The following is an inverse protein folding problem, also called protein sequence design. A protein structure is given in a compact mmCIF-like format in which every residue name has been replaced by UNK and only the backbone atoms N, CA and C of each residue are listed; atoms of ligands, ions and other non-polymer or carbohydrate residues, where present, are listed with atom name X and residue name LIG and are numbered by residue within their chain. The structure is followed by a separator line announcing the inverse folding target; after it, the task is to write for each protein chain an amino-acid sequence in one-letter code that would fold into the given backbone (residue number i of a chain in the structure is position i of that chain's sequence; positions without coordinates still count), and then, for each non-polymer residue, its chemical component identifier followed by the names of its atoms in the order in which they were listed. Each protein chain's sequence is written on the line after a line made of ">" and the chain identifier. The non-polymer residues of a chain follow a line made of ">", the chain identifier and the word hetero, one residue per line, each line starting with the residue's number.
data_IF_761840009948
#
_entry.id   IF_761840009948
#
_cell.length_a   1.000
_cell.length_b   1.000
_cell.length_c   1.000
_cell.angle_alpha   90.00
_cell.angle_beta   90.00
_cell.angle_gamma   90.00
#
_symmetry.space_group_name_H-M   'P 1'
#
loop_
_entity.id
_entity.type
_entity.pdbx_description
1 polymer ?
#
# COMPACT_ATOMS: atom_id res chain seq x y z
N UNK A 1 -54.73 -5.04 -28.82
CA UNK A 1 -53.25 -5.59 -28.27
C UNK A 1 -52.45 -4.50 -28.44
N UNK A 2 -52.60 -3.67 -27.07
CA UNK A 2 -51.61 -2.46 -26.67
C UNK A 2 -49.85 -2.69 -26.61
N UNK A 3 -48.94 -2.89 -27.34
CA UNK A 3 -47.55 -3.13 -26.75
C UNK A 3 -47.55 -2.41 -25.44
N UNK A 4 -47.28 -3.33 -24.52
CA UNK A 4 -46.97 -3.25 -23.61
C UNK A 4 -45.29 -2.93 -22.85
N UNK A 5 -44.69 -2.89 -23.42
CA UNK A 5 -42.83 -3.55 -23.42
C UNK A 5 -42.16 -2.44 -23.49
N UNK A 6 -42.55 -1.11 -23.24
CA UNK A 6 -41.69 -0.03 -23.49
C UNK A 6 -41.31 0.75 -22.21
N UNK A 7 -41.57 0.78 -20.83
CA UNK A 7 -41.33 1.62 -19.65
C UNK A 7 -40.54 0.53 -18.85
N UNK A 8 -40.11 -0.32 -18.94
CA UNK A 8 -39.47 -1.33 -17.76
C UNK A 8 -37.92 -1.36 -17.24
N UNK A 9 -37.63 -0.71 -19.21
CA UNK A 9 -35.73 -0.93 -19.42
C UNK A 9 -35.41 0.94 -18.37
N UNK A 10 -35.85 1.75 -18.62
CA UNK A 10 -34.83 2.91 -18.66
C UNK A 10 -34.83 3.62 -17.14
N UNK A 11 -35.78 2.44 -16.02
CA UNK A 11 -35.45 3.50 -14.81
C UNK A 11 -34.76 2.34 -14.08
N UNK A 12 -34.38 1.36 -14.71
CA UNK A 12 -33.34 0.00 -15.17
C UNK A 12 -31.90 0.61 -14.61
N UNK A 13 -32.01 1.46 -16.12
CA UNK A 13 -30.45 2.10 -16.32
C UNK A 13 -30.18 3.18 -15.84
N UNK A 14 -31.21 4.18 -15.41
CA UNK A 14 -31.01 5.51 -14.49
C UNK A 14 -30.54 5.08 -13.23
N UNK A 15 -31.05 3.73 -12.55
CA UNK A 15 -30.48 3.08 -11.63
C UNK A 15 -29.22 2.81 -11.13
N UNK A 16 -28.78 1.83 -12.25
CA UNK A 16 -27.91 1.55 -12.72
C UNK A 16 -26.33 2.65 -12.61
N UNK A 17 -26.72 3.49 -13.64
CA UNK A 17 -26.26 4.73 -13.31
C UNK A 17 -25.83 5.56 -12.62
N UNK A 18 -26.76 5.41 -11.67
CA UNK A 18 -26.43 6.06 -10.39
C UNK A 18 -25.53 5.40 -8.99
N UNK A 19 -25.70 4.39 -8.84
CA UNK A 19 -24.85 3.62 -8.28
C UNK A 19 -23.73 3.43 -9.18
N UNK A 20 -23.56 3.44 -10.73
CA UNK A 20 -21.87 3.65 -10.24
C UNK A 20 -21.06 4.92 -9.69
N UNK A 21 -21.99 6.37 -10.67
CA UNK A 21 -21.63 7.56 -10.37
C UNK A 21 -21.09 7.26 -8.52
N UNK A 22 -22.10 6.90 -7.48
CA UNK A 22 -21.67 6.79 -6.36
C UNK A 22 -20.31 5.91 -6.05
N UNK A 23 -20.01 4.78 -6.62
CA UNK A 23 -18.99 4.02 -6.61
C UNK A 23 -17.88 4.86 -7.03
N UNK A 24 -17.97 5.75 -8.38
CA UNK A 24 -17.07 6.49 -8.68
C UNK A 24 -16.53 7.51 -8.03
N UNK A 25 -17.20 8.32 -7.38
CA UNK A 25 -17.25 9.56 -6.01
C UNK A 25 -16.44 9.10 -5.03
N UNK A 26 -16.99 8.07 -4.75
CA UNK A 26 -16.20 7.01 -3.54
C UNK A 26 -14.86 6.54 -3.41
N UNK A 27 -14.50 6.21 -4.51
CA UNK A 27 -13.44 6.11 -5.46
C UNK A 27 -12.53 7.02 -5.46
N UNK A 28 -12.61 8.40 -6.03
CA UNK A 28 -12.04 9.01 -6.09
C UNK A 28 -11.71 10.08 -5.13
N UNK A 29 -12.58 10.11 -4.28
CA UNK A 29 -12.75 10.62 -2.46
C UNK A 29 -11.11 9.87 -1.93
N UNK A 30 -11.34 8.61 -1.80
CA UNK A 30 -10.47 7.67 -1.71
C UNK A 30 -9.40 7.89 -2.44
N UNK A 31 -8.98 8.01 -3.52
CA UNK A 31 -7.45 8.27 -4.05
C UNK A 31 -7.13 9.94 -3.71
N UNK A 32 -7.77 10.64 -3.44
CA UNK A 32 -7.42 11.57 -3.20
C UNK A 32 -6.95 11.81 -1.40
N UNK A 33 -7.47 11.31 -1.02
CA UNK A 33 -6.99 11.09 0.69
C UNK A 33 -6.04 10.11 0.66
N UNK A 34 -5.33 9.47 -0.37
CA UNK A 34 -4.36 8.05 -0.22
C UNK A 34 -3.24 9.34 -0.97
N UNK A 35 -3.42 10.68 -1.91
CA UNK A 35 -2.55 11.18 -2.47
C UNK A 35 -1.76 11.97 -1.63
N UNK A 36 -2.91 12.63 -0.63
CA UNK A 36 -2.29 13.15 0.69
C UNK A 36 -2.07 12.71 1.30
N UNK A 37 -2.23 11.07 2.40
CA UNK A 37 -1.14 10.50 3.10
C UNK A 37 -0.21 10.27 2.12
N UNK A 38 0.27 10.31 0.93
CA UNK A 38 1.39 9.73 0.61
C UNK A 38 2.53 11.06 0.46
N UNK A 39 1.77 12.42 0.16
CA UNK A 39 2.51 13.45 0.33
C UNK A 39 2.95 13.63 1.54
N UNK A 40 2.13 13.21 3.04
CA UNK A 40 2.51 13.39 3.96
C UNK A 40 3.62 12.27 4.85
N UNK A 41 3.47 11.19 3.95
CA UNK A 41 4.55 9.93 4.56
C UNK A 41 6.31 10.58 3.88
N UNK A 42 6.22 11.80 1.99
CA UNK A 42 7.05 11.66 2.05
C UNK A 42 7.71 12.85 2.68
N UNK A 43 7.23 13.85 2.88
CA UNK A 43 7.40 14.86 3.97
C UNK A 43 7.96 14.53 5.00
N UNK A 44 7.36 13.58 5.80
CA UNK A 44 8.50 12.78 7.37
C UNK A 44 9.48 11.89 6.56
N UNK A 45 9.61 11.47 5.32
CA UNK A 45 11.02 11.11 5.26
C UNK A 45 12.11 12.11 5.06
N UNK A 46 11.96 13.13 4.08
CA UNK A 46 12.15 14.34 4.06
C UNK A 46 12.82 15.08 4.85
N UNK A 47 11.76 15.42 6.27
CA UNK A 47 12.11 15.75 7.38
C UNK A 47 13.83 14.85 7.95
N UNK A 48 13.25 13.59 8.28
CA UNK A 48 14.17 12.83 8.72
C UNK A 48 15.40 12.91 8.01
N UNK A 49 15.44 12.85 6.54
CA UNK A 49 16.69 13.46 5.72
C UNK A 49 17.41 14.64 5.95
N UNK A 50 16.86 15.42 6.38
CA UNK A 50 17.35 16.81 6.48
C UNK A 50 18.08 16.75 8.28
N UNK A 51 17.16 15.88 9.25
CA UNK A 51 17.81 15.61 10.24
C UNK A 51 18.92 14.77 10.17
N UNK A 52 19.45 14.15 9.36
CA UNK A 52 20.53 13.27 9.45
C UNK A 52 20.67 11.74 9.36
N UNK A 53 19.23 11.49 9.13
CA UNK A 53 18.73 9.83 8.97
C UNK A 53 18.57 9.11 7.75
N UNK A 54 18.89 7.87 7.43
CA UNK A 54 18.70 7.36 6.28
C UNK A 54 17.24 6.86 5.76
N UNK A 55 16.59 7.46 4.89
CA UNK A 55 15.62 7.25 4.54
C UNK A 55 15.35 5.32 4.08
N UNK A 56 16.59 4.99 3.06
CA UNK A 56 16.70 4.13 2.89
C UNK A 56 16.32 3.01 3.81
N UNK A 57 17.39 3.23 5.03
CA UNK A 57 17.21 2.15 6.07
C UNK A 57 16.30 2.28 6.83
N UNK A 58 15.12 3.01 6.42
CA UNK A 58 14.03 3.44 7.65
C UNK A 58 12.77 3.24 7.07
N UNK A 59 12.87 3.05 5.48
CA UNK A 59 11.76 2.27 4.63
C UNK A 59 12.00 0.65 4.57
N UNK A 60 13.38 0.18 4.92
CA UNK A 60 13.55 -1.07 5.11
C UNK A 60 12.92 -1.43 6.76
N UNK A 61 12.69 -0.74 7.30
CA UNK A 61 12.22 -1.07 9.34
C UNK A 61 10.99 -1.01 8.87
N UNK A 62 10.49 0.01 8.07
CA UNK A 62 8.86 0.24 8.09
C UNK A 62 8.71 -1.17 7.40
N UNK A 63 9.04 -1.77 6.20
CA UNK A 63 8.81 -3.14 5.36
C UNK A 63 9.30 -3.99 6.34
N UNK A 64 9.97 -4.30 7.33
CA UNK A 64 9.98 -5.46 8.31
C UNK A 64 8.84 -5.25 9.62
N UNK A 65 9.04 -4.18 9.95
CA UNK A 65 7.57 -4.02 10.76
C UNK A 65 6.42 -4.17 10.39
N UNK A 66 5.80 -4.27 9.45
CA UNK A 66 4.53 -4.84 8.30
C UNK A 66 4.74 -6.74 8.18
N UNK A 67 5.41 -7.04 8.31
CA UNK A 67 5.70 -8.73 8.61
C UNK A 67 5.39 -8.82 9.81
N UNK A 68 4.60 -10.44 9.89
CA UNK A 68 4.22 -10.57 11.20
C UNK A 68 5.85 -11.27 11.53
N UNK A 69 5.86 -11.84 12.55
CA UNK A 69 7.21 -12.16 13.81
C UNK A 69 7.40 -13.38 13.11
N UNK A 70 6.97 -14.46 12.99
CA UNK A 70 7.31 -15.69 12.18
C UNK A 70 7.70 -15.36 10.92
N UNK A 71 7.76 -15.18 9.87
CA UNK A 71 7.96 -14.63 8.33
C UNK A 71 9.20 -13.92 8.87
N UNK A 72 9.23 -12.79 9.55
CA UNK A 72 10.25 -11.92 9.88
C UNK A 72 11.62 -12.78 10.02
N UNK A 73 11.24 -13.32 11.37
CA UNK A 73 12.12 -14.61 12.37
C UNK A 73 12.62 -15.67 10.68
N UNK A 74 12.22 -15.63 10.45
CA UNK A 74 12.18 -16.91 9.55
C UNK A 74 12.91 -16.67 8.01
N UNK A 75 12.70 -14.92 7.39
CA UNK A 75 13.23 -14.66 6.71
C UNK A 75 14.47 -13.65 7.34
N UNK A 76 14.54 -13.67 8.24
CA UNK A 76 16.41 -13.34 8.55
C UNK A 76 17.25 -14.09 8.89
N UNK A 77 16.65 -15.32 9.39
CA UNK A 77 17.60 -16.70 9.41
C UNK A 77 18.40 -17.00 8.38
N UNK A 78 17.41 -16.77 6.88
CA UNK A 78 17.21 -17.36 5.67
C UNK A 78 18.47 -16.25 4.59
N UNK A 79 18.29 -15.04 5.37
CA UNK A 79 19.29 -13.39 4.71
C UNK A 79 20.52 -14.30 5.65
N UNK A 80 20.87 -14.81 7.17
CA UNK A 80 21.85 -14.51 7.89
C UNK A 80 22.75 -15.42 6.94
N UNK A 81 21.84 -16.93 6.59
CA UNK A 81 22.30 -18.03 6.16
C UNK A 81 23.55 -17.83 4.91
N UNK A 82 22.60 -16.96 3.68
CA UNK A 82 22.97 -16.32 2.68
C UNK A 82 24.31 -15.60 2.89
N UNK A 83 24.32 -14.39 3.84
CA UNK A 83 25.56 -13.56 4.10
C UNK A 83 26.72 -14.47 4.60
N UNK A 84 26.48 -15.58 5.51
CA UNK A 84 27.57 -15.97 5.91
C UNK A 84 28.39 -16.89 5.30
N UNK A 85 27.46 -17.64 4.32
CA UNK A 85 28.06 -18.33 3.21
C UNK A 85 29.06 -17.47 1.68
N UNK A 86 28.31 -16.27 1.55
CA UNK A 86 28.81 -15.28 0.88
C UNK A 86 29.84 -14.36 1.27
N UNK A 87 30.19 -14.92 2.66
CA UNK A 87 31.60 -14.15 3.82
C UNK A 87 31.15 -12.65 3.42
N UNK A 88 29.58 -12.51 3.49
CA UNK A 88 29.57 -10.91 3.94
C UNK A 88 28.85 -10.45 5.26
N UNK A 89 28.66 -11.68 6.19
CA UNK A 89 29.00 -11.09 7.37
C UNK A 89 30.18 -11.07 7.87
N UNK A 90 30.31 -10.58 8.91
CA UNK A 90 31.50 -10.24 9.79
C UNK A 90 31.27 -10.66 10.96
N UNK A 91 31.42 -11.54 11.39
CA UNK A 91 31.45 -12.02 12.97
C UNK A 91 32.54 -11.50 13.34
N UNK A 92 32.20 -10.61 14.61
CA UNK A 92 33.04 -9.81 15.26
C UNK A 92 32.93 -10.66 16.99
N UNK A 93 34.00 -11.55 16.40
CA UNK A 93 34.84 -11.95 18.00
C UNK A 93 34.83 -11.04 18.81
N UNK A 94 34.11 -11.34 20.11
CA UNK A 94 34.23 -10.72 21.38
C UNK A 94 35.73 -11.11 22.14
#
# INVERSE_FOLDING_TARGET
>A
MISVNGLVSKDKDSMVIESLKRYIERIEKLESEREEIGQCIRSVYNEANSNGFNAKAMRQIIKLRKMNNDDREEHEMLVMTYKRALGILVEIDE
#
